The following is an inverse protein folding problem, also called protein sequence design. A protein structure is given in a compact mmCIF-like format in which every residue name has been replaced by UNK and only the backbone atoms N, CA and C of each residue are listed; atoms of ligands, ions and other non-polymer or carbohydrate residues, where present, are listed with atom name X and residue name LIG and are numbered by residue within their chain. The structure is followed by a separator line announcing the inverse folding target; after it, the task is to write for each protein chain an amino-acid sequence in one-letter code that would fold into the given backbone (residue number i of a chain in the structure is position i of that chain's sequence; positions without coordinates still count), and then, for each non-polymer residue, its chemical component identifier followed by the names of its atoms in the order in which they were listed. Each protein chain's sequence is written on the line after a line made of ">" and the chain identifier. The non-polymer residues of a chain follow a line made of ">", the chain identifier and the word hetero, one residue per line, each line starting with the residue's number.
data_IF_719581548333
#
_entry.id   IF_719581548333
#
_cell.length_a   1.000
_cell.length_b   1.000
_cell.length_c   1.000
_cell.angle_alpha   90.00
_cell.angle_beta   90.00
_cell.angle_gamma   90.00
#
_symmetry.space_group_name_H-M   'P 1'
#
loop_
_entity.id
_entity.type
_entity.pdbx_description
1 polymer ?
#
# COMPACT_ATOMS: atom_id res chain seq x y z
N UNK A 1 15.90 0.21 -10.66
CA UNK A 1 16.65 0.02 -9.71
C UNK A 1 16.21 -0.92 -8.61
N UNK A 2 16.66 -0.56 -7.53
CA UNK A 2 16.89 -2.05 -6.52
C UNK A 2 15.29 -1.71 -5.67
N UNK A 3 14.60 -2.52 -5.42
CA UNK A 3 12.68 -2.39 -5.03
C UNK A 3 12.81 -3.68 -3.77
N UNK A 4 12.54 -3.32 -2.66
CA UNK A 4 12.15 -4.35 -2.03
C UNK A 4 10.29 -4.28 -1.92
N UNK A 5 9.74 -5.61 -2.21
CA UNK A 5 8.27 -5.49 -2.41
C UNK A 5 8.08 -6.76 -1.42
N UNK A 6 7.44 -6.09 0.10
CA UNK A 6 6.95 -6.78 1.46
C UNK A 6 5.75 -7.08 0.98
N UNK A 7 5.37 -8.21 1.65
CA UNK A 7 3.94 -8.78 1.05
C UNK A 7 3.54 -9.40 -0.29
N UNK A 8 5.01 -9.74 -0.88
CA UNK A 8 5.01 -10.27 -2.45
C UNK A 8 4.56 -11.59 -2.94
N UNK A 9 4.04 -12.53 -1.48
CA UNK A 9 3.49 -13.61 -1.64
C UNK A 9 1.90 -13.09 -1.65
N UNK A 10 1.49 -12.06 -1.70
CA UNK A 10 -0.09 -11.46 -1.17
C UNK A 10 -0.69 -11.18 -2.98
N UNK A 11 -1.80 -11.06 -2.71
CA UNK A 11 -2.64 -10.98 -3.82
C UNK A 11 -2.28 -9.77 -5.27
N UNK A 12 -1.99 -8.39 -4.21
CA UNK A 12 -1.05 -7.54 -4.81
C UNK A 12 0.53 -7.24 -4.89
N UNK A 13 0.53 -7.71 -3.72
CA UNK A 13 2.01 -7.66 -3.77
C UNK A 13 2.97 -8.63 -4.62
N UNK A 14 2.43 -9.65 -5.40
CA UNK A 14 2.62 -10.42 -5.91
C UNK A 14 2.89 -9.92 -7.84
N UNK A 15 1.84 -9.35 -8.24
CA UNK A 15 1.93 -8.43 -9.33
C UNK A 15 2.66 -7.38 -9.25
N UNK A 16 2.28 -6.68 -8.35
CA UNK A 16 3.40 -5.35 -7.86
C UNK A 16 4.94 -5.52 -8.07
N UNK A 17 5.29 -7.01 -7.89
CA UNK A 17 7.19 -7.51 -8.04
C UNK A 17 6.58 -8.05 -9.40
N UNK A 18 5.72 -8.72 -10.07
CA UNK A 18 5.89 -9.05 -11.30
C UNK A 18 6.03 -7.73 -12.42
N UNK A 19 4.89 -7.27 -11.74
CA UNK A 19 5.47 -5.40 -13.23
C UNK A 19 7.07 -5.20 -12.73
N UNK A 20 7.29 -4.70 -11.36
CA UNK A 20 8.73 -3.87 -11.36
C UNK A 20 9.51 -5.64 -12.02
N UNK A 21 9.43 -6.72 -12.08
CA UNK A 21 10.73 -7.31 -12.86
C UNK A 21 10.48 -7.25 -14.52
N UNK A 22 9.25 -7.02 -14.61
CA UNK A 22 8.41 -6.50 -16.22
C UNK A 22 9.94 -5.30 -16.77
N UNK A 23 9.54 -4.47 -15.43
CA UNK A 23 10.07 -3.07 -16.19
C UNK A 23 11.76 -2.82 -15.80
N UNK A 24 12.64 -4.15 -15.53
CA UNK A 24 14.06 -4.73 -15.19
C UNK A 24 14.33 -4.36 -14.11
N UNK A 25 13.70 -3.98 -13.08
CA UNK A 25 14.22 -3.76 -11.99
C UNK A 25 14.87 -4.90 -11.24
N UNK A 26 16.20 -4.28 -10.37
CA UNK A 26 16.19 -5.57 -9.02
C UNK A 26 15.22 -5.77 -8.12
N UNK A 27 14.30 -6.66 -8.26
CA UNK A 27 13.18 -7.29 -7.08
C UNK A 27 13.64 -8.21 -6.06
N UNK A 28 13.39 -7.94 -4.91
CA UNK A 28 13.54 -8.37 -3.57
C UNK A 28 12.31 -8.72 -3.19
N UNK A 29 11.99 -10.15 -3.73
CA UNK A 29 10.43 -10.48 -3.14
C UNK A 29 10.52 -10.87 -1.49
N UNK A 30 9.64 -10.04 -0.92
CA UNK A 30 10.03 -10.39 0.77
C UNK A 30 8.57 -10.42 1.47
N UNK A 31 8.31 -11.52 1.89
CA UNK A 31 7.07 -11.77 3.40
C UNK A 31 7.88 -12.45 4.59
N UNK A 32 6.41 -12.91 4.94
CA UNK A 32 7.26 -13.70 6.83
C UNK A 32 7.53 -15.37 5.99
N UNK A 33 7.29 -15.60 4.75
CA UNK A 33 8.08 -17.02 4.77
C UNK A 33 9.38 -16.79 4.25
N UNK A 34 9.65 -15.67 3.58
CA UNK A 34 11.10 -15.73 3.41
C UNK A 34 12.32 -14.70 4.46
N UNK A 35 11.72 -15.09 5.71
CA UNK A 35 11.93 -14.43 7.03
C UNK A 35 12.08 -13.23 7.38
N UNK A 36 11.57 -12.09 6.60
CA UNK A 36 10.77 -10.51 6.69
C UNK A 36 9.46 -10.32 7.37
N UNK A 37 9.41 -9.98 7.97
CA UNK A 37 8.13 -9.41 8.70
C UNK A 37 8.28 -7.49 8.99
N UNK A 38 6.86 -7.17 8.46
CA UNK A 38 6.68 -6.01 9.06
C UNK A 38 7.14 -5.35 10.09
N UNK A 39 6.48 -6.92 11.31
CA UNK A 39 6.50 -5.85 12.67
C UNK A 39 8.29 -6.29 13.63
N UNK A 40 9.46 -6.81 12.46
CA UNK A 40 10.68 -6.67 12.67
C UNK A 40 11.49 -5.57 12.27
N UNK A 41 11.01 -4.60 12.68
CA UNK A 41 11.70 -3.09 12.46
C UNK A 41 12.86 -3.32 12.36
N UNK A 42 13.62 -3.85 13.03
CA UNK A 42 15.21 -3.58 13.25
C UNK A 42 15.35 -4.40 11.58
N UNK A 43 14.58 -5.51 11.15
CA UNK A 43 15.28 -6.33 10.35
C UNK A 43 15.02 -5.30 8.62
N UNK A 44 13.65 -4.81 9.13
CA UNK A 44 12.70 -4.05 7.92
C UNK A 44 13.50 -2.81 7.55
N UNK A 45 14.31 -2.61 8.40
CA UNK A 45 15.54 -0.95 8.78
C UNK A 45 16.41 -1.45 7.41
N UNK A 46 17.06 -2.71 8.04
CA UNK A 46 18.67 -3.33 7.35
C UNK A 46 17.92 -3.35 5.70
N UNK A 47 16.72 -3.88 5.58
CA UNK A 47 16.01 -4.23 4.44
C UNK A 47 16.15 -3.14 3.70
N UNK A 48 15.59 -2.26 3.96
CA UNK A 48 15.06 -0.43 3.27
C UNK A 48 16.04 -0.13 3.05
N UNK A 49 17.44 0.18 3.24
CA UNK A 49 18.38 0.83 3.61
C UNK A 49 19.42 0.19 2.56
N UNK A 50 19.19 -1.27 2.08
CA UNK A 50 19.91 -1.87 0.52
C UNK A 50 18.98 -1.76 -0.22
N UNK A 51 17.80 -0.95 -0.47
CA UNK A 51 17.27 -0.97 -1.45
C UNK A 51 17.00 0.77 -2.26
N UNK A 52 16.24 1.03 -2.90
CA UNK A 52 16.58 2.50 -3.17
C UNK A 52 14.85 3.16 -3.25
N UNK A 53 13.71 1.80 -3.33
CA UNK A 53 12.49 1.99 -2.93
C UNK A 53 11.99 0.88 -2.27
N UNK A 54 11.06 0.81 -1.48
CA UNK A 54 10.70 -0.43 -0.47
C UNK A 54 8.75 -0.20 -1.17
N UNK A 55 8.40 -0.97 -1.47
CA UNK A 55 6.91 -1.36 -1.20
C UNK A 55 6.18 -2.09 -0.50
N UNK A 56 5.45 -1.31 0.27
CA UNK A 56 4.62 -2.65 1.51
C UNK A 56 3.35 -2.80 1.26
N UNK A 57 3.29 -4.19 0.84
CA UNK A 57 1.88 -4.48 0.40
C UNK A 57 1.24 -5.80 1.23
N UNK A 58 1.52 -5.38 2.61
CA UNK A 58 0.84 -6.64 4.08
C UNK A 58 -0.50 -6.07 3.77
N UNK A 59 -1.37 -7.51 3.58
CA UNK A 59 -2.20 -7.17 4.22
C UNK A 59 -2.20 -6.83 5.90
N UNK A 60 -4.04 -6.47 6.59
CA UNK A 60 -4.34 -7.26 8.06
C UNK A 60 -4.34 -8.56 7.98
N UNK A 61 -3.69 -8.99 9.37
CA UNK A 61 -4.59 -10.29 9.21
C UNK A 61 -6.55 -10.43 9.08
N UNK A 62 -6.96 -11.48 7.96
CA UNK A 62 -8.09 -11.17 7.84
C UNK A 62 -8.91 -12.49 8.73
N UNK A 63 -7.88 -13.32 9.43
CA UNK A 63 -8.58 -14.47 10.35
C UNK A 63 -9.39 -14.35 11.29
N UNK A 64 -9.68 -12.91 11.74
CA UNK A 64 -10.49 -11.90 12.56
C UNK A 64 -9.34 -11.43 13.79
N UNK A 65 -8.40 -11.53 13.79
CA UNK A 65 -7.60 -11.11 14.88
C UNK A 65 -7.67 -9.82 15.22
N UNK A 66 -6.69 -9.30 15.67
CA UNK A 66 -6.97 -7.38 16.21
C UNK A 66 -5.87 -7.29 14.93
N UNK A 67 -6.05 -5.83 14.89
CA UNK A 67 -5.93 -5.37 14.08
C UNK A 67 -4.19 -4.58 14.48
N UNK A 68 -4.38 -4.11 15.70
CA UNK A 68 -2.99 -3.48 16.40
C UNK A 68 -1.51 -4.08 15.81
N UNK A 69 -0.97 -5.24 15.71
CA UNK A 69 0.05 -5.66 15.40
C UNK A 69 1.04 -4.79 13.86
N UNK A 70 -0.08 -4.67 13.23
CA UNK A 70 -0.14 -4.19 11.21
C UNK A 70 -0.13 -2.49 11.71
N UNK A 71 -0.87 -1.78 12.32
CA UNK A 71 -0.68 -0.42 13.24
C UNK A 71 0.28 -0.39 13.62
N UNK A 72 0.69 -1.07 15.08
CA UNK A 72 1.87 -0.45 15.48
C UNK A 72 3.23 -1.02 14.61
N UNK A 73 3.48 -2.22 13.87
CA UNK A 73 4.92 -1.63 13.05
C UNK A 73 5.05 -1.21 11.71
N UNK A 74 3.97 -0.53 11.52
CA UNK A 74 3.33 1.25 10.63
C UNK A 74 4.09 2.33 11.55
N UNK A 75 3.83 2.33 12.63
CA UNK A 75 4.03 3.26 13.68
C UNK A 75 5.49 3.05 14.08
N UNK A 76 6.13 1.88 14.55
CA UNK A 76 7.32 1.85 14.29
C UNK A 76 8.49 2.23 13.52
N UNK A 77 7.75 2.08 11.73
CA UNK A 77 8.25 2.10 11.39
C UNK A 77 8.61 3.65 10.69
N UNK A 78 7.42 4.50 10.83
CA UNK A 78 7.31 5.86 11.00
C UNK A 78 8.25 6.13 12.00
N UNK A 79 8.66 5.75 13.34
CA UNK A 79 9.18 6.29 14.37
C UNK A 79 10.79 6.33 13.68
N UNK A 80 11.49 4.93 13.27
CA UNK A 80 12.49 4.37 12.88
C UNK A 80 13.19 5.78 11.65
N UNK A 81 12.14 6.65 11.07
CA UNK A 81 12.50 7.32 9.88
C UNK A 81 13.45 6.95 9.01
N UNK A 82 13.16 5.78 7.96
CA UNK A 82 13.87 5.79 7.02
C UNK A 82 14.22 6.25 5.65
N UNK A 83 15.09 6.82 5.09
CA UNK A 83 15.77 8.16 4.38
C UNK A 83 15.26 7.79 3.07
N UNK A 84 14.92 5.87 2.72
CA UNK A 84 14.42 5.66 1.66
C UNK A 84 13.16 5.93 1.72
N UNK A 85 12.69 5.98 0.48
CA UNK A 85 11.58 5.75 -0.28
C UNK A 85 10.63 4.86 0.09
N UNK A 86 9.26 5.07 0.79
CA UNK A 86 8.17 4.06 0.73
C UNK A 86 6.97 4.59 0.12
N UNK A 87 6.24 3.06 -0.28
CA UNK A 87 5.38 3.29 -1.25
C UNK A 87 4.21 2.08 -0.37
N UNK A 88 3.42 2.62 -0.20
CA UNK A 88 2.14 2.05 0.89
C UNK A 88 0.86 1.90 0.01
N UNK A 89 0.53 0.28 0.02
CA UNK A 89 -0.21 -0.22 -0.38
C UNK A 89 -1.80 0.76 0.71
N UNK A 90 -2.62 1.57 0.55
CA UNK A 90 -3.77 1.77 0.94
C UNK A 90 -4.82 0.98 1.42
N UNK A 91 -5.87 1.31 1.93
CA UNK A 91 -7.08 0.85 1.36
C UNK A 91 -8.26 1.49 1.11
N UNK A 92 -9.68 1.23 0.52
CA UNK A 92 -10.27 2.56 0.00
C UNK A 92 -11.42 2.71 1.34
N UNK A 93 -11.24 2.32 2.19
CA UNK A 93 -12.10 3.11 3.17
C UNK A 93 -11.45 4.05 3.51
N UNK A 94 -10.68 4.42 3.31
CA UNK A 94 -10.01 6.31 3.32
C UNK A 94 -10.50 6.92 2.41
N UNK A 95 -10.84 6.64 1.80
CA UNK A 95 -11.62 7.77 0.57
C UNK A 95 -12.66 8.45 0.60
N UNK A 96 -13.05 9.40 0.34
CA UNK A 96 -14.21 9.81 0.43
C UNK A 96 -15.46 9.90 -0.48
N UNK A 97 -17.03 10.01 0.03
CA UNK A 97 -17.65 10.11 -0.87
C UNK A 97 -18.46 10.65 -0.03
N UNK A 98 -19.24 11.92 -0.86
CA UNK A 98 -19.84 13.39 0.03
C UNK A 98 -18.99 13.48 1.26
N UNK A 99 -17.80 13.82 1.31
CA UNK A 99 -17.06 14.07 2.21
C UNK A 99 -16.98 13.37 3.57
N UNK A 100 -17.60 12.33 3.07
CA UNK A 100 -17.58 11.11 4.63
C UNK A 100 -16.86 9.79 3.70
N UNK A 101 -16.19 9.46 4.86
CA UNK A 101 -15.19 8.30 4.29
C UNK A 101 -15.97 7.21 3.97
N UNK A 102 -15.06 6.32 3.47
CA UNK A 102 -16.02 4.57 2.35
C UNK A 102 -16.72 3.89 3.78
N UNK A 103 -15.69 3.78 5.05
CA UNK A 103 -16.11 2.94 5.96
C UNK A 103 -16.81 3.49 6.90
N UNK A 104 -17.35 4.83 6.56
CA UNK A 104 -18.23 5.36 7.45
C UNK A 104 -19.43 5.44 7.07
N UNK A 105 -19.77 4.89 5.97
CA UNK A 105 -21.05 4.84 4.89
C UNK A 105 -21.90 3.67 5.85
N UNK A 106 -23.29 4.23 5.55
CA UNK A 106 -24.57 2.96 6.37
C UNK A 106 -24.34 2.10 5.44
N UNK A 107 -23.91 1.61 4.56
CA UNK A 107 -23.93 0.68 3.98
C UNK A 107 -22.82 -0.11 3.76
N UNK A 108 -21.55 0.33 4.04
CA UNK A 108 -20.51 -0.49 4.26
C UNK A 108 -20.43 -1.86 5.28
N UNK A 109 -19.67 -2.59 4.09
CA UNK A 109 -19.91 -4.35 4.89
C UNK A 109 -19.04 -4.62 6.22
N UNK A 110 -20.11 -4.58 7.28
CA UNK A 110 -18.91 -4.69 8.00
C UNK A 110 -17.73 -5.74 8.57
N UNK A 111 -17.94 -6.99 7.92
CA UNK A 111 -17.12 -7.98 7.48
C UNK A 111 -15.57 -7.19 7.43
N UNK A 112 -15.88 -5.90 7.04
CA UNK A 112 -14.24 -5.55 6.36
C UNK A 112 -13.89 -3.65 7.07
N UNK A 113 -15.02 -3.83 8.16
CA UNK A 113 -14.86 -2.53 8.75
C UNK A 113 -13.69 -2.43 9.63
N UNK A 114 -12.87 -3.41 10.38
CA UNK A 114 -11.93 -3.08 11.00
C UNK A 114 -10.94 -3.15 9.65
N UNK A 115 -10.74 -3.74 9.29
CA UNK A 115 -9.87 -3.68 8.54
C UNK A 115 -9.41 -2.11 7.67
N UNK A 116 -10.50 -1.65 7.16
CA UNK A 116 -10.78 -0.64 6.39
C UNK A 116 -10.09 0.78 7.44
N UNK A 117 -11.05 0.53 9.20
CA UNK A 117 -10.48 1.57 9.93
C UNK A 117 -8.56 1.57 10.47
N UNK A 118 -8.01 0.35 10.31
CA UNK A 118 -6.64 0.33 10.31
C UNK A 118 -5.77 1.14 8.97
N UNK A 119 -6.33 1.19 7.93
CA UNK A 119 -5.67 1.71 7.38
C UNK A 119 -5.92 3.22 7.07
N UNK A 120 -7.52 3.46 7.67
CA UNK A 120 -7.27 4.73 7.88
C UNK A 120 -6.29 5.45 9.19
N UNK A 121 -6.19 4.99 10.04
CA UNK A 121 -5.48 4.86 11.02
C UNK A 121 -4.37 4.85 10.26
N UNK A 122 -3.49 4.29 10.16
CA UNK A 122 -2.39 3.86 9.33
C UNK A 122 -2.47 5.11 8.25
N UNK A 123 -2.60 5.79 7.32
CA UNK A 123 -3.34 6.66 6.45
C UNK A 123 -2.39 7.85 7.80
N UNK A 124 -3.68 8.01 8.50
CA UNK A 124 -3.60 9.36 9.69
C UNK A 124 -1.84 9.52 10.06
N UNK A 125 -1.24 8.25 10.25
CA UNK A 125 0.05 8.04 11.35
C UNK A 125 0.92 8.43 10.24
N UNK A 126 1.06 8.12 9.10
CA UNK A 126 1.86 9.10 7.67
C UNK A 126 1.62 10.27 7.59
N UNK A 127 0.31 10.54 7.18
CA UNK A 127 -0.04 11.94 7.07
C UNK A 127 0.63 13.39 8.72
N UNK A 128 0.73 12.76 9.63
CA UNK A 128 1.17 13.35 11.14
C UNK A 128 3.07 13.14 10.84
N UNK A 129 3.16 12.31 9.95
CA UNK A 129 4.88 12.21 10.16
C UNK A 129 5.79 13.17 9.74
N UNK A 130 7.01 12.87 9.91
CA UNK A 130 7.73 14.38 9.49
C UNK A 130 9.00 13.37 8.63
N UNK A 131 10.09 13.91 7.94
CA UNK A 131 11.11 13.17 7.42
C UNK A 131 10.93 11.95 7.04
N UNK A 132 9.88 11.68 6.33
CA UNK A 132 9.81 10.72 5.47
C UNK A 132 9.43 10.78 4.23
N UNK A 133 9.86 10.11 2.93
CA UNK A 133 9.56 10.34 1.88
C UNK A 133 8.30 9.18 1.64
N UNK A 134 7.31 8.93 1.66
CA UNK A 134 6.28 8.15 1.31
C UNK A 134 4.98 8.40 0.52
N UNK A 135 4.56 7.53 -0.19
CA UNK A 135 3.10 7.64 -0.75
C UNK A 135 2.26 6.33 -0.49
N UNK A 136 1.14 6.84 -0.71
CA UNK A 136 -0.12 5.78 -0.24
C UNK A 136 -1.00 5.70 -1.38
N UNK A 137 -0.91 4.65 -1.62
CA UNK A 137 -2.25 4.14 -3.02
C UNK A 137 -3.51 3.26 -2.67
N UNK A 138 -3.80 3.82 -2.55
CA UNK A 138 -5.38 3.32 -2.06
C UNK A 138 -6.06 2.78 -3.41
N UNK A 139 -6.65 1.40 -3.69
CA UNK A 139 -7.23 1.04 -4.50
C UNK A 139 -8.82 1.89 -4.70
N UNK A 140 -9.45 1.29 -6.02
CA UNK A 140 -10.72 1.48 -5.79
C UNK A 140 -11.71 0.26 -5.16
N UNK A 141 -12.92 0.81 -4.42
CA UNK A 141 -13.83 0.16 -3.69
C UNK A 141 -13.45 -1.31 -3.59
N UNK A 142 -13.28 -2.11 -5.57
CA UNK A 142 -13.77 -3.56 -5.54
C UNK A 142 -12.05 -3.62 -6.00
N UNK A 143 -11.32 -4.13 -5.63
CA UNK A 143 -9.99 -4.84 -6.00
C UNK A 143 -9.42 -6.16 -6.19
N UNK A 144 -9.87 -7.06 -7.25
CA UNK A 144 -9.54 -8.68 -7.60
C UNK A 144 -8.52 -8.34 -9.09
N UNK A 145 -8.26 -9.74 -9.42
CA UNK A 145 -6.83 -10.09 -9.97
C UNK A 145 -8.13 -10.44 -11.60
N UNK A 146 -6.72 -9.51 -12.23
CA UNK A 146 -7.40 -9.29 -13.89
C UNK A 146 -5.80 -8.33 -14.49
N UNK A 147 -5.90 -8.65 -15.66
CA UNK A 147 -4.99 -8.09 -16.50
C UNK A 147 -4.97 -6.41 -16.46
N UNK A 148 -3.96 -5.77 -16.51
CA UNK A 148 -3.62 -4.29 -16.94
C UNK A 148 -4.11 -4.04 -18.10
N UNK A 149 -5.09 -3.25 -18.05
CA UNK A 149 -5.81 -2.83 -19.52
C UNK A 149 -5.25 -1.09 -19.49
N UNK A 150 -5.21 -0.49 -18.45
CA UNK A 150 -4.97 1.13 -18.24
C UNK A 150 -5.36 1.44 -17.45
N UNK A 151 -5.53 2.67 -16.60
CA UNK A 151 -5.54 3.34 -15.35
C UNK A 151 -6.36 4.49 -15.33
N UNK A 152 -6.63 5.03 -14.24
CA UNK A 152 -7.16 6.51 -13.82
C UNK A 152 -7.14 6.63 -12.73
N UNK A 153 -5.88 7.93 -12.28
CA UNK A 153 -6.00 8.25 -11.10
C UNK A 153 -6.88 9.24 -10.33
N UNK A 154 -6.94 9.05 -9.05
CA UNK A 154 -7.69 10.37 -7.97
C UNK A 154 -7.24 10.35 -7.05
N UNK A 155 -7.54 11.23 -6.01
CA UNK A 155 -6.78 12.13 -5.13
C UNK A 155 -7.56 11.36 -4.11
N UNK A 156 -8.57 11.79 -3.01
CA UNK A 156 -8.95 11.72 -1.60
C UNK A 156 -10.23 10.84 -2.17
N UNK A 157 -10.62 11.10 -3.17
CA UNK A 157 -12.30 10.10 -3.37
C UNK A 157 -12.09 9.26 -4.72
N UNK A 158 -12.88 7.89 -4.63
CA UNK A 158 -12.43 6.92 -6.10
C UNK A 158 -12.36 7.72 -7.27
N UNK A 159 -11.16 7.23 -7.77
CA UNK A 159 -11.32 7.21 -9.54
C UNK A 159 -11.98 6.92 -10.35
N UNK A 160 -12.97 5.74 -9.46
CA UNK A 160 -13.83 4.75 -9.99
C UNK A 160 -14.13 3.50 -9.08
N UNK A 161 -14.98 2.64 -9.15
CA UNK A 161 -15.48 1.63 -8.66
C UNK A 161 -14.97 0.10 -8.51
N UNK A 162 -13.41 0.20 -9.52
CA UNK A 162 -13.14 -1.40 -9.31
C UNK A 162 -11.31 -0.81 -9.92
N UNK A 163 -10.77 -1.95 -9.63
CA UNK A 163 -9.41 -1.70 -10.40
C UNK A 163 -9.19 -3.49 -10.30
N UNK A 164 -8.21 -3.64 -11.44
CA UNK A 164 -7.55 -5.00 -11.42
C UNK A 164 -6.10 -4.84 -10.52
N UNK A 165 -5.55 -6.28 -10.16
CA UNK A 165 -3.82 -6.38 -9.28
C UNK A 165 -2.85 -5.54 -10.58
N UNK A 166 -3.06 -6.18 -11.63
CA UNK A 166 -2.09 -5.47 -12.36
C UNK A 166 -2.29 -4.11 -12.95
N UNK A 167 -3.37 -3.62 -13.04
CA UNK A 167 -3.45 -2.33 -13.11
C UNK A 167 -2.83 -1.39 -11.90
N UNK A 168 -3.39 -1.88 -11.00
CA UNK A 168 -2.96 -1.32 -9.19
C UNK A 168 -1.15 -1.43 -9.31
N UNK A 169 -0.73 -2.95 -10.23
CA UNK A 169 0.77 -2.62 -9.81
C UNK A 169 1.52 -1.62 -10.96
N UNK A 170 0.50 -1.54 -12.21
CA UNK A 170 1.26 -0.50 -13.19
C UNK A 170 1.42 1.10 -11.94
N UNK A 171 -0.05 1.35 -11.85
CA UNK A 171 -0.11 2.87 -11.15
C UNK A 171 1.19 2.67 -9.93
N UNK A 172 1.49 1.41 -9.40
CA UNK A 172 2.30 1.81 -8.32
C UNK A 172 3.79 2.36 -8.44
N UNK A 173 3.92 1.14 -9.50
CA UNK A 173 5.52 1.15 -10.58
C UNK A 173 5.45 3.17 -11.09
N UNK A 174 4.68 3.34 -11.56
CA UNK A 174 4.45 4.11 -12.52
C UNK A 174 4.93 5.29 -11.21
N UNK A 175 3.95 5.83 -10.14
CA UNK A 175 4.58 6.10 -9.06
C UNK A 175 5.63 6.12 -8.47
N UNK A 176 6.99 4.60 -8.51
CA UNK A 176 7.78 4.54 -7.67
C UNK A 176 8.89 4.78 -9.39
N UNK A 177 9.04 4.86 -10.25
CA UNK A 177 9.61 5.19 -11.24
C UNK A 177 9.72 7.17 -11.51
N UNK A 178 8.60 7.83 -11.64
CA UNK A 178 8.17 9.07 -11.37
C UNK A 178 7.26 9.64 -10.50
N UNK A 179 7.85 9.82 -9.41
CA UNK A 179 7.14 10.59 -7.75
C UNK A 179 6.17 11.81 -8.21
N UNK A 180 4.78 11.41 -8.23
CA UNK A 180 4.34 12.60 -8.17
C UNK A 180 3.34 12.97 -7.22
N UNK A 181 3.11 12.16 -6.03
CA UNK A 181 2.64 11.83 -5.02
C UNK A 181 3.08 11.41 -3.84
N UNK A 182 4.42 12.32 -3.76
CA UNK A 182 5.11 12.18 -2.16
C UNK A 182 4.74 13.63 -1.16
N UNK A 183 4.59 12.88 0.04
CA UNK A 183 4.05 12.91 0.93
C UNK A 183 2.31 12.75 1.06
N UNK A 184 1.91 11.97 0.18
CA UNK A 184 0.53 12.01 0.27
C UNK A 184 -0.18 10.81 -0.25
N UNK A 185 -1.50 10.25 -0.04
CA UNK A 185 -2.18 9.62 -0.94
C UNK A 185 -2.75 9.63 -1.85
N UNK A 186 -2.63 8.89 -3.50
CA UNK A 186 -3.79 8.76 -4.36
C UNK A 186 -4.66 7.38 -4.52
N UNK A 187 -5.70 7.92 -5.46
CA UNK A 187 -6.04 6.35 -5.53
C UNK A 187 -6.08 6.26 -7.42
N UNK A 188 -6.63 4.95 -7.62
CA UNK A 188 -6.00 4.37 -9.14
C UNK A 188 -7.64 3.88 -9.07
N UNK A 189 -7.84 3.33 -10.11
CA UNK A 189 -8.72 2.49 -11.19
C UNK A 189 -8.90 2.00 -11.95
N UNK A 190 -9.65 1.29 -12.75
CA UNK A 190 -9.55 1.01 -14.01
C UNK A 190 -10.16 2.02 -14.79
N UNK A 191 -9.82 2.56 -16.23
CA UNK A 191 -9.72 3.41 -17.30
C UNK A 191 -11.50 2.95 -17.94
#
# INVERSE_FOLDING_TARGET
>A
MKILVLGATGMVGKDIAAEAEARGHEVTRASRSTGLNITDTAALLDAINAHDTTIIAVPTDRSGGSMEPVIAAHRALIDAAPAKRLLITGGAGSLLVDDTLIVDQPDFPEIYAAEARAFVEILDLYRNSTGLNWTMLSPAPVIEPGPATGHVLGTDSPAGEHVTTENFAVAMLDEAENPQFEGRRFTVADA
#
